data_IF_883886229526
#
_entry.id   IF_883886229526
#
_cell.length_a   1.000
_cell.length_b   1.000
_cell.length_c   1.000
_cell.angle_alpha   90.00
_cell.angle_beta   90.00
_cell.angle_gamma   90.00
#
_symmetry.space_group_name_H-M   'P 1'
#
loop_
_entity.id
_entity.type
_entity.pdbx_description
1 polymer ?
#
# COMPACT_ATOMS: atom_id res chain seq x y z
N UNK A 1 16.39 -23.21 21.66
CA UNK A 1 16.38 -23.36 20.55
C UNK A 1 15.04 -24.07 19.69
N UNK A 2 14.73 -23.29 18.68
CA UNK A 2 13.44 -24.13 17.89
C UNK A 2 14.01 -25.16 17.34
N UNK A 3 13.61 -26.32 16.73
CA UNK A 3 14.33 -27.63 16.04
C UNK A 3 14.08 -27.08 15.11
N UNK A 4 15.26 -27.13 14.05
CA UNK A 4 15.16 -27.08 12.45
C UNK A 4 13.65 -27.58 11.49
N UNK A 5 13.29 -28.66 12.51
CA UNK A 5 11.52 -29.23 11.74
C UNK A 5 10.55 -27.77 12.34
N UNK A 6 10.61 -28.04 13.20
CA UNK A 6 9.75 -26.27 13.70
C UNK A 6 9.66 -25.33 13.31
N UNK A 7 10.74 -24.72 12.87
CA UNK A 7 11.46 -23.27 11.78
C UNK A 7 10.69 -24.15 10.52
N UNK A 8 10.92 -25.02 9.67
CA UNK A 8 10.52 -25.53 8.38
C UNK A 8 8.62 -25.75 8.41
N UNK A 9 8.09 -25.91 10.08
CA UNK A 9 7.05 -26.11 9.93
C UNK A 9 6.26 -24.38 9.73
N UNK A 10 7.06 -23.75 10.28
CA UNK A 10 6.40 -22.27 10.59
C UNK A 10 6.34 -21.87 9.62
N UNK A 11 7.56 -21.98 8.49
CA UNK A 11 7.84 -21.20 7.48
C UNK A 11 6.77 -21.88 6.50
N UNK A 12 6.64 -23.13 6.08
CA UNK A 12 5.42 -23.62 5.35
C UNK A 12 3.80 -22.86 5.64
N UNK A 13 3.86 -22.80 6.89
CA UNK A 13 2.71 -22.66 7.49
C UNK A 13 2.05 -20.95 6.61
N UNK A 14 3.13 -19.98 7.20
CA UNK A 14 3.57 -18.89 6.68
C UNK A 14 3.19 -18.66 5.32
N UNK A 15 3.90 -19.50 4.43
CA UNK A 15 4.16 -19.43 2.91
C UNK A 15 2.63 -19.75 2.05
N UNK A 16 1.68 -21.01 3.43
CA UNK A 16 0.49 -21.11 2.79
C UNK A 16 -0.47 -19.70 3.09
N UNK A 17 -0.50 -19.44 3.96
CA UNK A 17 -1.38 -18.52 4.68
C UNK A 17 -0.86 -16.87 3.28
N UNK A 18 0.24 -16.79 3.31
CA UNK A 18 0.33 -15.27 1.95
C UNK A 18 -0.08 -16.09 0.55
N UNK A 19 -0.30 -17.42 0.24
CA UNK A 19 -0.46 -17.81 -0.93
C UNK A 19 -1.96 -17.74 -1.26
N UNK A 20 -2.29 -18.57 -0.30
CA UNK A 20 -4.16 -18.03 -0.12
C UNK A 20 -4.33 -16.38 -0.17
N UNK A 21 -3.71 -15.99 0.80
CA UNK A 21 -4.06 -14.74 0.55
C UNK A 21 -3.75 -13.38 -0.40
N UNK A 22 -2.66 -14.12 -1.11
CA UNK A 22 -2.69 -13.45 -2.77
C UNK A 22 -3.95 -14.29 -3.74
N UNK A 23 -4.10 -15.57 -3.89
CA UNK A 23 -5.20 -15.64 -4.67
C UNK A 23 -6.51 -15.54 -4.00
N UNK A 24 -6.97 -15.24 -2.97
CA UNK A 24 -7.52 -14.24 -2.59
C UNK A 24 -7.81 -12.56 -2.74
N UNK A 25 -6.72 -12.08 -2.65
CA UNK A 25 -6.99 -10.90 -3.14
C UNK A 25 -7.15 -10.49 -4.59
N UNK A 26 -6.37 -11.67 -5.71
CA UNK A 26 -6.95 -12.00 -7.12
C UNK A 26 -8.02 -11.95 -7.61
N UNK A 27 -8.77 -13.23 -7.05
CA UNK A 27 -9.91 -13.11 -8.02
C UNK A 27 -10.84 -12.11 -7.14
N UNK A 28 -10.53 -11.46 -5.86
CA UNK A 28 -11.51 -10.22 -5.21
C UNK A 28 -11.09 -8.88 -6.08
N UNK A 29 -10.19 -8.55 -6.99
CA UNK A 29 -9.76 -7.73 -7.43
C UNK A 29 -9.96 -7.72 -8.86
N UNK A 30 -9.79 -9.36 -9.42
CA UNK A 30 -10.65 -9.55 -10.68
C UNK A 30 -11.96 -9.11 -10.78
N UNK A 31 -12.86 -9.64 -10.17
CA UNK A 31 -14.15 -9.43 -10.03
C UNK A 31 -14.67 -8.16 -10.12
N UNK A 32 -14.06 -7.45 -8.93
CA UNK A 32 -14.18 -5.89 -9.21
C UNK A 32 -13.58 -5.07 -9.73
N UNK A 33 -13.17 -5.57 -11.04
CA UNK A 33 -12.66 -4.84 -12.06
C UNK A 33 -13.37 -5.07 -12.87
N UNK A 34 -13.97 -6.16 -13.08
CA UNK A 34 -15.35 -6.47 -14.05
C UNK A 34 -16.80 -5.33 -13.83
N UNK A 35 -16.65 -5.66 -12.41
CA UNK A 35 -18.09 -4.42 -11.92
C UNK A 35 -18.05 -3.04 -12.08
N UNK A 36 -17.00 -2.65 -11.94
CA UNK A 36 -16.45 -1.67 -11.78
C UNK A 36 -16.94 -0.76 -13.84
N UNK A 37 -15.83 -2.38 -14.52
CA UNK A 37 -16.26 -1.90 -15.69
C UNK A 37 -17.34 -1.69 -16.43
N UNK A 38 -18.14 -2.90 -16.13
CA UNK A 38 -19.62 -3.12 -16.45
C UNK A 38 -20.30 -1.56 -15.85
N UNK A 39 -20.28 -1.05 -14.40
CA UNK A 39 -20.98 -0.18 -13.54
C UNK A 39 -20.47 1.46 -14.75
N UNK A 40 -19.10 1.75 -15.07
CA UNK A 40 -18.41 2.87 -15.21
C UNK A 40 -18.68 3.11 -16.85
N UNK A 41 -18.79 2.08 -17.47
CA UNK A 41 -18.74 2.11 -18.80
C UNK A 41 -17.06 1.90 -19.02
N UNK A 42 -16.61 1.54 -20.72
CA UNK A 42 -15.15 1.89 -21.08
C UNK A 42 -14.82 2.91 -21.22
N UNK A 43 -15.24 4.02 -21.41
CA UNK A 43 -14.53 5.36 -20.84
C UNK A 43 -14.69 6.24 -19.34
N UNK A 44 -15.56 5.80 -18.54
CA UNK A 44 -15.03 6.22 -17.67
C UNK A 44 -14.31 5.60 -16.23
N UNK A 45 -14.08 3.69 -16.81
CA UNK A 45 -13.47 3.48 -16.24
C UNK A 45 -11.82 3.62 -16.84
N UNK A 46 -11.59 3.86 -18.43
CA UNK A 46 -10.80 4.28 -18.31
C UNK A 46 -9.75 5.83 -17.80
N UNK A 47 -10.63 6.72 -17.92
CA UNK A 47 -10.54 7.96 -17.53
C UNK A 47 -9.77 7.68 -15.43
N UNK A 48 -10.82 6.19 -15.04
CA UNK A 48 -10.59 6.12 -13.27
C UNK A 48 -9.30 5.49 -13.89
N UNK A 49 -8.89 4.63 -14.79
CA UNK A 49 -7.20 3.83 -14.60
C UNK A 49 -6.26 4.84 -14.67
N UNK A 50 -6.49 5.70 -15.58
CA UNK A 50 -5.37 7.04 -15.97
C UNK A 50 -5.36 7.90 -14.46
N UNK A 51 -6.39 8.34 -14.11
CA UNK A 51 -6.09 8.99 -13.15
C UNK A 51 -5.86 8.68 -11.75
N UNK A 52 -6.25 7.11 -11.65
CA UNK A 52 -5.50 6.68 -10.39
C UNK A 52 -3.81 6.06 -11.37
N UNK A 53 -3.54 5.60 -12.00
CA UNK A 53 -2.31 5.41 -12.42
C UNK A 53 -1.23 6.40 -12.23
N UNK A 54 -1.48 7.85 -12.21
CA UNK A 54 -0.53 8.80 -11.15
C UNK A 54 -0.44 8.37 -9.78
N UNK A 55 -1.08 8.32 -9.14
CA UNK A 55 -1.18 8.52 -8.14
C UNK A 55 -0.29 6.87 -7.63
N UNK A 56 -0.47 5.55 -8.48
CA UNK A 56 -0.01 4.61 -8.52
C UNK A 56 1.68 4.46 -8.48
N UNK A 57 1.98 5.64 -8.75
CA UNK A 57 4.02 5.71 -9.37
C UNK A 57 4.04 6.03 -7.75
N UNK A 58 3.59 6.62 -6.91
CA UNK A 58 4.03 6.39 -5.65
C UNK A 58 4.40 4.89 -5.09
N UNK A 59 3.28 3.90 -5.29
CA UNK A 59 3.31 2.76 -4.39
C UNK A 59 4.64 1.93 -4.47
N UNK A 60 5.40 2.17 -5.61
CA UNK A 60 7.02 1.56 -5.79
C UNK A 60 7.56 2.23 -4.49
N UNK A 61 7.72 3.60 -4.12
CA UNK A 61 8.13 4.35 -2.83
C UNK A 61 7.72 3.72 -1.56
N UNK A 62 6.34 3.28 -1.55
CA UNK A 62 5.88 2.73 -0.17
C UNK A 62 6.51 0.88 -0.48
N UNK A 63 6.81 0.38 -1.28
CA UNK A 63 7.11 -0.99 -1.27
C UNK A 63 8.43 -0.78 -0.97
N UNK A 64 9.80 0.17 -1.51
CA UNK A 64 11.03 0.64 -0.58
C UNK A 64 11.21 0.85 0.63
N UNK A 65 10.23 1.15 1.14
CA UNK A 65 9.92 2.14 2.49
C UNK A 65 9.59 0.90 3.41
N UNK A 66 8.48 -0.17 3.02
CA UNK A 66 8.36 -1.00 3.77
C UNK A 66 8.54 -2.13 4.05
N UNK A 67 10.05 -2.65 2.94
CA UNK A 67 10.78 -3.18 3.32
C UNK A 67 12.02 -2.76 4.42
N UNK A 68 12.23 -1.51 3.73
CA UNK A 68 13.61 -0.36 5.17
C UNK A 68 12.97 -0.82 6.43
N UNK A 69 11.29 -0.67 6.75
CA UNK A 69 11.09 -0.42 8.07
C UNK A 69 10.67 -1.97 8.82
N UNK A 70 10.49 -3.20 7.95
CA UNK A 70 10.78 -4.52 8.26
C UNK A 70 12.21 -4.76 8.74
N UNK A 71 12.76 -4.31 7.96
CA UNK A 71 14.89 -4.53 8.51
C UNK A 71 14.97 -3.62 9.70
N UNK A 72 14.47 -2.76 9.77
CA UNK A 72 14.92 -2.17 11.42
C UNK A 72 14.24 -2.64 11.89
N UNK A 73 13.30 -2.91 12.38
CA UNK A 73 11.99 -3.57 13.17
C UNK A 73 12.90 -4.96 13.63
N UNK A 74 13.26 -5.87 12.22
CA UNK A 74 13.73 -7.17 12.65
C UNK A 74 15.24 -7.19 13.61
N UNK A 75 15.60 -5.70 13.36
CA UNK A 75 17.57 -5.94 13.82
C UNK A 75 17.09 -5.52 14.96
N UNK A 76 16.12 -4.80 15.77
CA UNK A 76 16.31 -4.40 16.68
C UNK A 76 15.57 -4.93 17.76
N UNK A 77 14.41 -5.99 16.73
CA UNK A 77 14.01 -7.31 17.74
C UNK A 77 15.31 -8.37 18.21
N UNK A 78 16.49 -8.32 17.17
CA UNK A 78 17.62 -9.18 17.56
C UNK A 78 18.87 -8.56 19.03
N UNK A 79 19.02 -7.37 19.29
CA UNK A 79 19.50 -6.86 20.20
C UNK A 79 18.95 -7.78 21.56
N UNK A 80 19.78 -7.47 22.36
CA UNK A 80 19.91 -8.08 23.91
C UNK A 80 18.97 -6.74 24.83
N UNK A 81 19.13 -6.00 24.43
CA UNK A 81 18.29 -4.37 24.76
C UNK A 81 17.32 -3.88 23.78
N UNK A 82 16.26 -4.73 23.38
CA UNK A 82 15.42 -4.22 22.27
C UNK A 82 15.16 -2.79 22.39
N UNK A 83 14.92 -1.92 21.94
CA UNK A 83 14.36 -0.51 21.91
C UNK A 83 13.20 0.18 20.98
N UNK A 84 12.35 -1.36 20.36
CA UNK A 84 11.32 -1.32 19.06
C UNK A 84 10.69 -0.21 19.09
N UNK A 85 10.18 0.51 20.09
CA UNK A 85 9.26 1.71 20.40
C UNK A 85 9.93 2.78 19.82
N UNK A 86 11.34 2.65 20.00
CA UNK A 86 11.79 4.06 19.16
C UNK A 86 12.04 4.17 18.14
N UNK A 87 12.41 2.98 17.88
CA UNK A 87 12.44 2.45 15.75
C UNK A 87 10.71 2.66 15.13
N UNK A 88 10.29 1.49 15.93
CA UNK A 88 8.53 2.03 15.25
C UNK A 88 8.17 3.74 15.26
N UNK A 89 8.23 4.14 16.41
CA UNK A 89 8.25 5.91 16.23
C UNK A 89 8.99 6.54 15.26
N UNK A 90 10.23 6.49 14.98
CA UNK A 90 11.00 7.01 14.03
C UNK A 90 10.94 6.81 12.46
N UNK A 91 10.34 5.41 12.71
CA UNK A 91 9.73 4.83 10.86
C UNK A 91 8.26 5.88 10.81
N UNK A 92 7.51 5.83 11.66
CA UNK A 92 6.14 6.04 11.72
C UNK A 92 6.22 7.98 11.14
N UNK A 93 7.43 8.93 12.13
CA UNK A 93 7.57 10.11 11.86
C UNK A 93 8.16 9.94 10.48
N UNK A 94 9.17 9.02 9.80
CA UNK A 94 9.92 9.09 8.75
C UNK A 94 8.25 9.02 7.48
N UNK A 95 7.21 8.19 7.63
CA UNK A 95 6.40 7.90 6.92
C UNK A 95 5.55 9.18 6.99
N UNK A 96 5.43 10.07 8.04
CA UNK A 96 4.45 10.79 7.99
C UNK A 96 5.08 11.89 6.97
N UNK A 97 6.39 12.63 7.37
CA UNK A 97 6.71 13.03 6.19
C UNK A 97 7.11 13.13 4.98
N UNK A 98 7.31 11.49 4.48
CA UNK A 98 7.00 11.02 2.88
C UNK A 98 5.47 11.25 2.22
N UNK A 99 4.46 11.23 3.36
CA UNK A 99 2.94 11.27 2.89
C UNK A 99 2.89 12.78 3.01
N UNK A 100 3.13 13.52 3.80
CA UNK A 100 2.90 14.87 3.41
C UNK A 100 3.75 15.21 2.32
N UNK A 101 4.98 14.68 1.60
CA UNK A 101 5.65 15.42 0.67
C UNK A 101 4.54 14.84 -0.56
N UNK A 102 3.96 13.26 -0.25
CA UNK A 102 3.48 13.06 -1.43
C UNK A 102 2.29 14.29 -1.70
N UNK A 103 1.42 14.66 -0.54
CA UNK A 103 0.36 14.95 -0.52
C UNK A 103 0.72 16.73 -0.97
N UNK A 104 1.88 17.17 -1.14
CA UNK A 104 2.12 18.84 -1.86
C UNK A 104 2.49 18.34 -2.94
N UNK A 105 3.34 17.14 -3.47
CA UNK A 105 3.41 17.12 -4.79
C UNK A 105 2.17 16.77 -5.26
N UNK A 106 1.77 16.25 -4.85
CA UNK A 106 0.28 15.55 -5.66
C UNK A 106 -0.64 16.55 -6.39
N UNK A 107 -0.91 17.33 -4.99
CA UNK A 107 -1.82 18.50 -5.37
C UNK A 107 -1.33 19.61 -5.95
N UNK A 108 0.21 19.74 -6.01
CA UNK A 108 0.66 20.81 -7.18
C UNK A 108 1.24 20.39 -8.10
N UNK A 109 1.48 19.37 -8.39
CA UNK A 109 2.26 18.88 -10.10
C UNK A 109 1.10 17.70 -10.53
N UNK A 110 0.45 16.82 -9.69
CA UNK A 110 -0.54 16.18 -9.84
C UNK A 110 -1.37 16.58 -10.62
N UNK A 111 -2.42 17.58 -9.35
CA UNK A 111 -3.46 18.39 -10.16
C UNK A 111 -3.45 19.40 -11.68
N UNK A 112 -1.92 19.55 -11.52
CA UNK A 112 -1.80 20.69 -12.87
C UNK A 112 -1.49 19.67 -14.41
N UNK A 113 -0.84 18.63 -14.00
CA UNK A 113 -1.11 17.40 -14.77
C UNK A 113 -2.63 16.71 -14.84
N UNK A 114 -3.16 16.22 -14.32
CA UNK A 114 -4.06 16.30 -14.68
C UNK A 114 -5.47 16.90 -15.14
N UNK A 115 -5.52 18.70 -15.12
CA UNK A 115 -5.88 19.74 -15.45
C UNK A 115 -5.14 20.37 -16.78
N UNK A 116 -4.30 19.93 -17.19
CA UNK A 116 -3.65 20.64 -18.51
C UNK A 116 -2.80 19.77 -19.44
N UNK A 117 -2.98 18.52 -19.56
CA UNK A 117 -2.27 17.76 -19.96
C UNK A 117 -3.31 16.62 -20.30
N UNK A 118 -3.92 15.99 -19.67
CA UNK A 118 -4.66 15.08 -19.76
C UNK A 118 -6.12 15.41 -20.77
N UNK A 119 -6.34 14.81 -21.68
CA UNK A 119 -7.08 14.60 -22.30
C UNK A 119 -8.91 14.37 -21.92
N UNK A 120 -9.50 15.02 -20.79
CA UNK A 120 -10.45 14.57 -20.20
C UNK A 120 -11.75 15.12 -21.10
N UNK A 121 -13.16 14.70 -21.26
CA UNK A 121 -14.16 15.78 -21.50
C UNK A 121 -14.11 16.52 -20.18
N UNK A 122 -14.85 18.03 -20.58
CA UNK A 122 -14.96 18.80 -19.91
C UNK A 122 -16.36 18.78 -18.88
N UNK A 123 -17.02 17.61 -19.48
CA UNK A 123 -18.37 17.36 -18.74
C UNK A 123 -17.85 16.24 -17.70
N UNK A 124 -16.61 15.62 -17.48
CA UNK A 124 -16.33 14.44 -16.62
C UNK A 124 -15.03 15.06 -15.59
N UNK A 125 -14.63 16.39 -16.37
CA UNK A 125 -13.08 16.99 -15.11
C UNK A 125 -13.66 16.74 -14.15
N UNK A 126 -14.70 17.60 -13.51
CA UNK A 126 -15.18 17.05 -12.06
C UNK A 126 -14.95 16.10 -11.26
N UNK A 127 -15.94 14.90 -12.22
CA UNK A 127 -15.48 13.81 -11.87
C UNK A 127 -14.09 13.47 -11.35
N UNK A 128 -12.90 13.42 -12.63
CA UNK A 128 -11.80 13.04 -12.45
C UNK A 128 -11.34 13.68 -11.22
N UNK A 129 -11.58 14.70 -10.83
CA UNK A 129 -10.77 15.47 -9.63
C UNK A 129 -11.47 14.94 -8.73
N UNK A 130 -12.58 13.80 -8.58
CA UNK A 130 -12.89 13.79 -7.13
C UNK A 130 -11.94 12.47 -7.30
N UNK A 131 -12.27 11.69 -8.55
CA UNK A 131 -11.43 10.43 -8.43
C UNK A 131 -9.57 10.80 -8.00
N UNK A 132 -9.27 11.39 -8.42
CA UNK A 132 -7.63 12.14 -7.89
C UNK A 132 -7.58 12.36 -6.47
N UNK A 133 -8.42 13.15 -5.84
CA UNK A 133 -8.35 13.20 -4.38
C UNK A 133 -8.64 11.77 -4.02
N UNK A 134 -9.86 11.27 -4.24
CA UNK A 134 -9.81 10.42 -3.06
C UNK A 134 -8.85 9.01 -3.50
N UNK A 135 -7.95 8.90 -4.49
CA UNK A 135 -6.74 8.36 -4.90
C UNK A 135 -5.62 9.07 -4.24
N UNK A 136 -5.50 10.00 -4.06
CA UNK A 136 -4.32 10.71 -3.14
C UNK A 136 -4.52 10.29 -1.55
N UNK A 137 -5.86 10.83 -0.70
CA UNK A 137 -6.06 10.24 0.39
C UNK A 137 -6.37 8.74 0.32
N UNK A 138 -6.18 7.98 -0.19
CA UNK A 138 -6.43 6.26 -0.35
C UNK A 138 -4.62 5.95 -0.41
N UNK A 139 -3.81 6.63 -0.87
CA UNK A 139 -2.67 6.51 -1.05
C UNK A 139 -1.66 6.76 0.25
N UNK A 140 -2.28 7.88 1.02
CA UNK A 140 -2.03 8.38 1.70
C UNK A 140 -1.94 8.05 3.08
N UNK A 141 -2.88 7.22 3.17
CA UNK A 141 -3.63 5.86 4.54
C UNK A 141 -2.55 5.13 4.24
N UNK A 142 -2.24 4.37 2.94
CA UNK A 142 -1.82 3.56 2.56
C UNK A 142 -0.49 3.82 3.35
N UNK A 143 0.08 4.55 2.76
CA UNK A 143 1.35 5.00 3.54
C UNK A 143 1.98 4.98 4.97
N UNK A 144 0.50 5.73 4.90
CA UNK A 144 0.77 5.55 7.15
C UNK A 144 0.61 4.49 7.50
N UNK A 145 0.01 3.71 6.82
CA UNK A 145 -0.25 2.04 7.36
C UNK A 145 1.07 1.00 6.96
N UNK A 146 2.01 1.40 6.41
CA UNK A 146 3.03 0.70 5.97
C UNK A 146 4.02 0.40 7.32
N UNK A 147 4.18 1.20 8.18
CA UNK A 147 4.98 0.68 9.11
C UNK A 147 4.08 -0.27 10.60
N UNK A 148 2.78 -0.11 10.78
CA UNK A 148 2.66 -1.26 11.07
C UNK A 148 2.42 -2.32 10.08
N UNK A 149 2.46 -2.77 8.62
CA UNK A 149 2.30 -4.16 8.10
C UNK A 149 3.67 -4.29 8.39
N UNK A 150 4.88 -3.70 8.28
CA UNK A 150 5.97 -3.83 8.57
C UNK A 150 6.38 -4.03 10.08
N UNK A 151 5.89 -4.04 10.98
CA UNK A 151 5.82 -4.85 12.68
C UNK A 151 5.17 -5.68 12.56
N UNK A 152 4.32 -5.95 12.01
CA UNK A 152 3.54 -7.26 12.17
C UNK A 152 4.56 -8.77 11.21
N UNK A 153 4.90 -7.73 10.19
CA UNK A 153 5.72 -9.26 9.32
C UNK A 153 7.33 -8.83 10.05
N UNK A 154 7.78 -8.31 10.66
CA UNK A 154 8.80 -8.48 11.70
C UNK A 154 8.36 -9.16 12.59
N UNK A 155 7.36 -9.16 13.28
CA UNK A 155 7.03 -9.77 14.74
C UNK A 155 6.74 -11.38 13.68
N UNK A 156 7.10 -11.35 12.93
CA UNK A 156 6.77 -13.35 11.71
C UNK A 156 5.30 -13.54 12.34
N UNK A 157 4.29 -12.82 12.39
CA UNK A 157 2.70 -13.05 12.52
C UNK A 157 2.01 -12.91 11.29
N UNK A 158 2.62 -13.55 10.62
CA UNK A 158 1.72 -13.76 8.98
C UNK A 158 0.04 -13.99 9.07
N UNK A 159 0.12 -14.59 9.78
CA UNK A 159 -2.14 -15.01 9.71
C UNK A 159 -2.11 -13.94 10.72
N UNK A 160 -1.42 -13.00 11.12
CA UNK A 160 -2.60 -11.52 11.45
C UNK A 160 -2.55 -10.59 10.34
N UNK A 161 -1.44 -10.68 9.32
CA UNK A 161 -1.03 -10.27 8.25
C UNK A 161 -2.12 -10.93 7.07
N UNK A 162 -2.07 -11.67 7.30
CA UNK A 162 -2.99 -12.00 5.91
C UNK A 162 -4.77 -11.82 6.42
N UNK A 163 -4.75 -11.94 7.64
CA UNK A 163 -6.75 -11.81 8.05
C UNK A 163 -6.95 -9.77 7.73
N UNK A 164 -6.18 -9.02 8.72
CA UNK A 164 -5.90 -7.58 7.56
C UNK A 164 -5.91 -6.91 6.62
N UNK A 165 -5.13 -7.78 5.67
CA UNK A 165 -4.82 -7.34 4.53
C UNK A 165 -5.66 -8.10 2.92
N UNK A 166 -6.87 -8.90 3.83
CA UNK A 166 -8.40 -9.28 2.85
C UNK A 166 -9.19 -8.14 3.06
#
# INVERSE_FOLDING_TARGET
>A
MATTLENNKRIAKNTVFLSIRMLMVLLVSLYTSRIVLDALGVEDFGIYNVVGGIVSLFAFMNGAMSNATQRYIAFELGKSNPDVRRVFSSCMMLHFFVALFIFVFSETVGLYLLNHYLTIPDNKLIAANWVYQFSIVSCLVMVVNTPYNGAIVAYERMQAFAYISL
#
